data_IF_876939769756
#
_entry.id   IF_876939769756
#
_cell.length_a   1.000
_cell.length_b   1.000
_cell.length_c   1.000
_cell.angle_alpha   90.00
_cell.angle_beta   90.00
_cell.angle_gamma   90.00
#
_symmetry.space_group_name_H-M   'P 1'
#
loop_
_entity.id
_entity.type
_entity.pdbx_description
1 polymer ?
#
# COMPACT_ATOMS: atom_id res chain seq x y z
N UNK A 1 -20.99 -16.66 13.70
CA UNK A 1 -19.86 -16.89 13.32
C UNK A 1 -18.63 -16.85 14.18
N UNK A 2 -17.47 -17.44 15.08
CA UNK A 2 -16.53 -17.06 16.05
C UNK A 2 -15.63 -16.64 15.29
N UNK A 3 -15.28 -15.28 15.38
CA UNK A 3 -14.04 -14.91 15.29
C UNK A 3 -12.73 -15.85 15.93
N UNK A 4 -12.20 -16.01 14.97
CA UNK A 4 -10.52 -17.05 15.80
C UNK A 4 -9.61 -15.65 15.69
N UNK A 5 -8.59 -16.03 16.87
CA UNK A 5 -7.47 -15.73 16.69
C UNK A 5 -6.25 -15.40 15.75
N UNK A 6 -6.35 -16.28 14.73
CA UNK A 6 -5.97 -16.49 13.43
C UNK A 6 -6.20 -15.78 12.89
N UNK A 7 -7.72 -15.23 12.65
CA UNK A 7 -8.45 -14.25 11.91
C UNK A 7 -7.78 -13.30 12.63
N UNK A 8 -7.43 -12.81 13.42
CA UNK A 8 -6.95 -11.68 13.87
C UNK A 8 -5.83 -11.50 13.83
N UNK A 9 -4.81 -12.11 13.46
CA UNK A 9 -3.56 -12.13 13.17
C UNK A 9 -3.23 -11.70 11.90
N UNK A 10 -4.26 -12.44 11.11
CA UNK A 10 -4.28 -12.30 9.33
C UNK A 10 -4.59 -10.59 9.48
N UNK A 11 -5.54 -10.32 10.29
CA UNK A 11 -5.93 -8.53 10.02
C UNK A 11 -5.05 -7.78 10.48
N UNK A 12 -4.71 -8.09 11.56
CA UNK A 12 -3.37 -7.44 11.87
C UNK A 12 -2.12 -7.33 11.25
N UNK A 13 -1.73 -8.39 10.44
CA UNK A 13 -0.23 -8.33 9.52
C UNK A 13 -0.78 -8.03 8.33
N UNK A 14 -1.85 -8.03 7.70
CA UNK A 14 -2.13 -6.97 6.57
C UNK A 14 -1.81 -5.85 7.04
N UNK A 15 -2.34 -5.42 7.85
CA UNK A 15 -2.68 -4.10 7.91
C UNK A 15 -1.41 -3.30 8.63
N UNK A 16 -0.49 -4.01 8.86
CA UNK A 16 1.21 -3.59 9.85
C UNK A 16 1.29 -3.99 8.21
N UNK A 17 1.68 -4.19 7.73
CA UNK A 17 2.08 -4.82 6.14
C UNK A 17 2.21 -3.39 5.25
N UNK A 18 0.83 -3.54 5.02
CA UNK A 18 0.03 -2.39 4.02
C UNK A 18 0.92 -0.49 4.74
N UNK A 19 0.46 -0.70 5.75
CA UNK A 19 0.61 0.48 6.82
C UNK A 19 1.86 0.74 6.36
N UNK A 20 2.93 0.15 6.51
CA UNK A 20 4.44 0.11 6.25
C UNK A 20 4.55 0.59 4.98
N UNK A 21 4.10 -0.21 3.74
CA UNK A 21 4.34 0.19 2.41
C UNK A 21 3.32 1.46 2.44
N UNK A 22 2.29 2.04 2.76
CA UNK A 22 1.75 3.33 2.78
C UNK A 22 2.98 4.63 3.05
N UNK A 23 3.56 4.53 4.30
CA UNK A 23 4.14 5.35 4.91
C UNK A 23 5.43 5.74 4.15
N UNK A 24 5.78 4.27 3.21
CA UNK A 24 6.96 4.85 2.00
C UNK A 24 6.39 5.88 0.72
N UNK A 25 7.48 6.78 0.60
CA UNK A 25 7.13 7.76 -0.22
C UNK A 25 6.95 6.92 -1.58
N UNK A 26 5.93 7.40 -2.32
CA UNK A 26 5.66 7.19 -3.77
C UNK A 26 4.73 8.67 -4.51
N UNK A 27 4.44 7.70 -5.63
CA UNK A 27 3.08 8.73 -6.43
C UNK A 27 2.29 9.54 -5.35
N UNK A 28 1.29 8.56 -4.91
CA UNK A 28 0.53 8.91 -3.84
C UNK A 28 0.77 9.53 -2.39
N UNK A 29 1.98 10.01 -2.06
CA UNK A 29 2.77 10.81 -0.92
C UNK A 29 2.70 11.73 -1.69
N UNK A 30 3.47 11.78 -2.95
CA UNK A 30 3.66 13.28 -3.67
C UNK A 30 2.82 13.62 -4.20
N UNK A 31 1.70 13.62 -5.02
CA UNK A 31 0.34 14.25 -5.13
C UNK A 31 -0.58 14.67 -3.80
N UNK A 32 -0.23 14.00 -2.93
CA UNK A 32 -1.12 14.60 -1.63
C UNK A 32 -0.01 15.72 -1.00
N UNK A 33 0.97 15.11 -0.88
CA UNK A 33 1.84 16.80 -0.53
C UNK A 33 1.98 18.01 -1.19
N UNK A 34 2.11 17.88 -2.89
CA UNK A 34 2.07 18.75 -3.85
C UNK A 34 0.36 19.60 -3.17
N UNK A 35 -0.47 19.02 -3.39
CA UNK A 35 -1.59 19.54 -3.81
C UNK A 35 -1.99 20.10 -2.04
N UNK A 36 -1.65 19.79 -1.16
CA UNK A 36 -1.59 20.59 0.37
C UNK A 36 -0.94 21.95 0.53
N UNK A 37 0.48 21.89 -0.34
CA UNK A 37 1.12 23.10 -0.45
C UNK A 37 0.97 24.00 -1.19
N UNK A 38 0.50 23.81 -2.38
CA UNK A 38 0.21 24.37 -3.89
C UNK A 38 -1.09 25.32 -3.77
N UNK A 39 -2.07 24.44 -3.02
CA UNK A 39 -3.21 24.35 -3.30
C UNK A 39 -4.02 24.70 -1.47
N UNK A 40 -4.38 23.96 -1.03
CA UNK A 40 -4.87 23.73 0.23
C UNK A 40 -4.99 22.65 1.13
N UNK A 41 -4.89 22.50 2.48
CA UNK A 41 -5.28 21.25 3.35
C UNK A 41 -6.32 20.40 2.86
N UNK A 42 -7.35 21.28 2.64
CA UNK A 42 -8.77 20.76 2.40
C UNK A 42 -8.68 20.00 0.86
N UNK A 43 -8.13 20.64 0.09
CA UNK A 43 -7.90 19.98 -0.98
C UNK A 43 -6.94 18.46 -1.26
N UNK A 44 -5.90 18.57 -0.54
CA UNK A 44 -4.99 17.49 -0.26
C UNK A 44 -5.47 16.54 0.97
N UNK A 45 -6.58 16.91 1.66
CA UNK A 45 -7.52 15.91 2.44
C UNK A 45 -8.32 15.01 1.52
N UNK A 46 -8.87 16.14 0.44
CA UNK A 46 -9.98 15.22 -1.06
C UNK A 46 -9.22 14.46 -1.99
N UNK A 47 -7.95 14.79 -1.90
CA UNK A 47 -6.87 13.80 -2.47
C UNK A 47 -6.53 12.39 -1.57
N UNK A 48 -6.51 12.79 -0.42
CA UNK A 48 -6.53 11.42 0.64
C UNK A 48 -7.54 10.51 0.90
N UNK A 49 -8.77 11.05 -0.05
CA UNK A 49 -9.76 10.50 0.20
C UNK A 49 -9.96 9.97 -1.00
N UNK A 50 -9.91 10.46 -2.17
CA UNK A 50 -9.55 9.67 -3.70
C UNK A 50 -8.51 8.44 -3.79
N UNK A 51 -7.45 8.74 -2.98
CA UNK A 51 -6.55 7.53 -2.81
C UNK A 51 -7.07 6.38 -2.23
N UNK A 52 -7.59 6.59 -0.89
CA UNK A 52 -8.86 5.71 -0.36
C UNK A 52 -9.72 4.77 -0.89
N UNK A 53 -10.21 5.77 -1.88
CA UNK A 53 -11.67 4.84 -2.41
C UNK A 53 -10.45 4.12 -3.99
N UNK A 54 -9.66 4.83 -4.00
CA UNK A 54 -8.80 3.89 -5.23
C UNK A 54 -8.26 2.65 -4.62
N UNK A 55 -7.73 2.52 -3.16
CA UNK A 55 -7.15 1.24 -2.63
C UNK A 55 -8.46 0.59 -2.21
N UNK A 56 -9.56 1.19 -1.45
CA UNK A 56 -10.85 0.10 -1.39
C UNK A 56 -11.31 -0.72 -3.12
N UNK A 57 -11.18 0.26 -4.28
CA UNK A 57 -11.37 -0.65 -5.18
C UNK A 57 -10.64 -1.29 -5.71
N UNK A 58 -9.19 -1.70 -5.67
CA UNK A 58 -8.01 -2.30 -5.97
C UNK A 58 -8.04 -3.48 -4.74
N UNK A 59 -8.11 -3.37 -3.71
CA UNK A 59 -8.86 -4.23 -2.37
C UNK A 59 -9.69 -5.25 -2.82
N UNK A 60 -11.04 -4.43 -2.69
CA UNK A 60 -12.00 -5.44 -3.17
C UNK A 60 -12.06 -6.40 -4.76
N UNK A 61 -11.43 -6.00 -5.83
CA UNK A 61 -11.12 -6.25 -6.99
C UNK A 61 -10.53 -7.83 -6.85
N UNK A 62 -9.53 -7.27 -5.87
CA UNK A 62 -8.07 -8.44 -5.66
C UNK A 62 -8.73 -9.66 -4.97
N UNK A 63 -9.56 -8.86 -3.66
CA UNK A 63 -10.10 -10.44 -2.85
C UNK A 63 -11.08 -11.11 -3.76
N UNK A 64 -12.18 -10.29 -4.57
CA UNK A 64 -12.79 -11.14 -5.07
C UNK A 64 -12.69 -11.54 -6.57
N UNK A 65 -11.69 -10.99 -6.90
CA UNK A 65 -11.28 -11.68 -8.81
C UNK A 65 -9.56 -13.25 -7.96
N UNK A 66 -9.23 -12.85 -7.25
CA UNK A 66 -8.03 -13.46 -7.02
C UNK A 66 -9.13 -15.38 -7.01
N UNK A 67 -10.02 -15.15 -5.58
CA UNK A 67 -10.64 -16.40 -5.45
C UNK A 67 -11.41 -17.00 -6.77
N UNK A 68 -11.71 -16.37 -7.59
CA UNK A 68 -12.22 -17.12 -8.90
C UNK A 68 -11.54 -17.32 -9.77
N UNK A 69 -9.96 -16.58 -9.71
CA UNK A 69 -9.30 -17.17 -10.45
C UNK A 69 -8.16 -17.76 -10.40
N UNK A 70 -8.13 -18.02 -8.77
CA UNK A 70 -7.15 -19.29 -8.55
C UNK A 70 -8.07 -20.97 -8.44
N UNK A 71 -9.86 -21.04 -8.28
CA UNK A 71 -10.37 -21.59 -8.55
C UNK A 71 -10.45 -22.11 -10.06
N UNK A 72 -10.38 -21.32 -10.97
CA UNK A 72 -9.91 -21.86 -12.65
C UNK A 72 -8.55 -22.29 -13.03
N UNK A 73 -7.68 -21.53 -12.49
CA UNK A 73 -6.47 -22.06 -12.42
C UNK A 73 -5.49 -21.74 -11.83
N UNK A 74 -4.89 -23.28 -10.48
CA UNK A 74 -4.57 -22.84 -9.63
C UNK A 74 -3.05 -22.96 -9.37
N UNK A 75 -2.25 -23.25 -10.53
CA UNK A 75 -0.99 -22.71 -11.41
C UNK A 75 -0.40 -21.70 -11.16
N UNK A 76 -1.66 -20.57 -11.07
CA UNK A 76 -1.25 -19.07 -11.55
C UNK A 76 -1.43 -18.41 -9.47
N UNK A 77 -1.66 -18.67 -9.50
CA UNK A 77 -1.32 -19.20 -7.72
C UNK A 77 -0.10 -18.74 -7.56
N UNK A 78 0.87 -19.73 -7.93
CA UNK A 78 2.24 -20.06 -7.95
C UNK A 78 2.90 -18.80 -8.59
N UNK A 79 2.43 -18.66 -9.32
CA UNK A 79 3.52 -17.64 -10.65
C UNK A 79 2.98 -16.19 -10.09
N UNK A 80 1.86 -15.88 -9.67
CA UNK A 80 1.52 -14.90 -8.41
C UNK A 80 2.54 -14.76 -7.35
N UNK A 81 2.60 -16.14 -6.66
CA UNK A 81 3.15 -15.84 -5.20
C UNK A 81 4.75 -15.93 -5.27
N UNK A 82 5.20 -16.14 -7.11
CA UNK A 82 6.44 -15.99 -6.89
C UNK A 82 7.04 -14.60 -7.19
N UNK A 83 5.92 -14.23 -8.29
CA UNK A 83 5.88 -12.60 -8.85
C UNK A 83 6.06 -11.54 -7.80
N UNK A 84 5.03 -12.00 -6.99
CA UNK A 84 4.75 -10.97 -5.66
C UNK A 84 6.06 -11.00 -5.37
N UNK A 85 6.56 -12.08 -4.83
CA UNK A 85 7.93 -12.11 -3.62
C UNK A 85 8.95 -11.14 -4.31
N UNK A 86 9.09 -11.68 -5.93
CA UNK A 86 10.09 -11.08 -6.61
C UNK A 86 9.80 -9.31 -6.34
N UNK A 87 8.81 -9.30 -7.04
CA UNK A 87 8.39 -7.86 -6.34
C UNK A 87 8.84 -6.86 -5.55
N UNK A 88 8.40 -7.70 -4.11
CA UNK A 88 8.72 -7.17 -2.74
C UNK A 88 10.19 -7.18 -2.82
N UNK A 89 10.73 -7.91 -2.89
CA UNK A 89 12.55 -7.85 -3.23
C UNK A 89 12.72 -6.48 -3.49
N UNK A 90 12.31 -6.35 -5.30
CA UNK A 90 12.90 -5.10 -6.19
C UNK A 90 12.60 -3.94 -5.21
N UNK A 91 11.11 -3.78 -4.20
CA UNK A 91 10.37 -2.42 -3.81
C UNK A 91 11.41 -2.55 -2.83
N UNK A 92 12.02 -3.29 -1.90
CA UNK A 92 12.92 -3.86 -0.72
C UNK A 92 14.17 -2.67 -1.06
N UNK A 93 15.05 -3.45 -2.42
CA UNK A 93 15.96 -2.82 -2.73
C UNK A 93 16.09 -1.78 -2.80
N UNK A 94 14.96 -1.54 -3.66
CA UNK A 94 14.89 0.13 -4.65
C UNK A 94 14.56 1.27 -3.01
N UNK A 95 13.81 1.10 -2.32
CA UNK A 95 13.97 1.70 -0.91
C UNK A 95 15.29 1.80 -0.73
N UNK A 96 16.25 0.78 -0.15
CA UNK A 96 17.47 0.64 0.61
C UNK A 96 18.45 1.76 -0.22
N UNK A 97 18.37 1.87 -1.66
CA UNK A 97 19.22 2.33 -2.48
C UNK A 97 18.75 3.56 -2.80
N UNK A 98 17.66 4.05 -2.57
CA UNK A 98 16.97 5.42 -2.99
C UNK A 98 16.50 6.53 -1.37
N UNK A 99 17.26 5.35 -0.17
CA UNK A 99 16.41 6.05 1.33
C UNK A 99 17.20 7.22 1.11
N UNK A 100 18.33 8.12 1.32
CA UNK A 100 19.21 8.87 1.45
C UNK A 100 18.80 9.94 0.05
N UNK A 101 17.87 9.77 -1.05
CA UNK A 101 17.38 10.23 -2.31
C UNK A 101 16.54 11.78 -1.41
N UNK A 102 16.82 12.72 -2.19
CA UNK A 102 15.85 13.97 -1.53
C UNK A 102 14.50 13.82 -2.16
N UNK A 103 13.65 13.77 -1.63
CA UNK A 103 11.93 13.89 -1.68
C UNK A 103 12.13 15.10 -3.05
N UNK A 104 11.78 14.68 -4.35
CA UNK A 104 11.49 15.51 -5.47
C UNK A 104 10.20 16.61 -5.18
N UNK A 105 10.72 17.96 -4.64
CA UNK A 105 9.40 18.66 -4.95
C UNK A 105 9.15 19.73 -5.70
N UNK A 106 9.63 19.16 -6.91
CA UNK A 106 10.24 20.09 -8.09
C UNK A 106 9.38 19.74 -9.00
N UNK A 107 8.57 20.88 -9.62
CA UNK A 107 8.41 20.49 -11.36
C UNK A 107 6.98 19.89 -11.96
N UNK A 108 5.83 19.79 -11.01
CA UNK A 108 4.81 19.90 -11.36
C UNK A 108 3.64 21.05 -10.44
N UNK A 109 3.27 21.66 -11.72
CA UNK A 109 1.89 22.51 -11.53
C UNK A 109 1.00 21.61 -10.82
N UNK A 110 0.40 22.16 -9.47
CA UNK A 110 -0.72 21.58 -9.11
C UNK A 110 -2.03 21.60 -9.96
N UNK A 111 -2.10 20.15 -10.45
CA UNK A 111 -3.18 19.80 -11.52
C UNK A 111 -4.79 20.76 -10.84
N UNK A 112 -4.82 21.66 -12.12
CA UNK A 112 -5.98 22.62 -12.30
C UNK A 112 -7.94 21.48 -11.61
N UNK A 113 -7.65 20.11 -11.78
CA UNK A 113 -8.40 19.16 -11.78
C UNK A 113 -9.24 19.11 -10.16
N UNK A 114 -10.48 18.11 -9.99
CA UNK A 114 -10.67 17.77 -8.74
C UNK A 114 -9.94 17.23 -8.08
N UNK A 115 -9.78 17.31 -6.82
CA UNK A 115 -8.53 16.93 -5.92
C UNK A 115 -8.61 15.46 -5.56
N UNK A 116 -9.81 15.35 -5.59
CA UNK A 116 -10.74 13.83 -5.31
C UNK A 116 -10.72 12.87 -6.30
N UNK A 117 -10.81 13.52 -7.54
CA UNK A 117 -10.45 12.58 -8.75
C UNK A 117 -8.60 12.41 -9.30
N UNK A 118 -8.02 13.40 -8.71
CA UNK A 118 -6.54 13.23 -8.67
C UNK A 118 -6.31 12.24 -8.24
N UNK A 119 -6.57 12.52 -6.90
CA UNK A 119 -6.38 11.18 -5.61
C UNK A 119 -6.72 9.72 -6.31
N UNK A 120 -7.54 9.73 -6.73
CA UNK A 120 -8.24 8.40 -7.18
C UNK A 120 -7.81 8.11 -8.25
N UNK A 121 -7.19 8.54 -9.71
CA UNK A 121 -6.49 8.09 -10.64
C UNK A 121 -4.98 8.01 -10.60
N UNK A 122 -4.58 8.62 -9.09
CA UNK A 122 -3.20 8.05 -8.77
C UNK A 122 -3.52 7.49 -8.35
N UNK A 123 -3.93 6.31 -7.65
CA UNK A 123 -4.09 5.47 -6.85
C UNK A 123 -4.67 4.46 -7.65
N UNK A 124 -5.36 4.78 -8.49
CA UNK A 124 -5.62 3.16 -9.96
C UNK A 124 -4.72 2.74 -10.59
N UNK A 125 -3.60 4.13 -11.10
CA UNK A 125 -2.88 3.98 -12.26
C UNK A 125 -1.41 3.92 -11.75
N UNK A 126 -1.50 3.56 -9.70
CA UNK A 126 -0.25 3.27 -9.32
C UNK A 126 0.19 1.92 -9.32
N UNK A 127 1.58 1.75 -10.19
CA UNK A 127 1.95 0.21 -10.05
C UNK A 127 2.04 -0.66 -9.10
N UNK A 128 2.52 0.26 -8.18
CA UNK A 128 3.21 -0.55 -6.66
C UNK A 128 1.63 -0.55 -5.64
N UNK A 129 1.00 -0.07 -5.70
CA UNK A 129 -0.58 -0.39 -5.12
C UNK A 129 -1.11 -1.57 -6.03
N UNK A 130 -0.75 -1.99 -7.43
CA UNK A 130 -1.87 -2.77 -7.84
C UNK A 130 -0.88 -4.51 -7.52
N UNK A 131 0.40 -3.92 -7.60
CA UNK A 131 1.21 -5.77 -7.10
C UNK A 131 1.35 -5.55 -5.80
N UNK A 132 1.12 -4.64 -5.09
CA UNK A 132 0.96 -4.93 -3.94
C UNK A 132 -0.13 -5.88 -3.40
N UNK A 133 -0.95 -5.15 -3.54
CA UNK A 133 -2.49 -5.73 -3.12
C UNK A 133 -2.33 -7.54 -4.10
N UNK A 134 -2.10 -7.76 -5.11
CA UNK A 134 -1.83 -8.97 -5.88
C UNK A 134 -0.81 -9.59 -4.51
N UNK A 135 0.35 -9.09 -4.39
CA UNK A 135 1.46 -9.74 -3.88
C UNK A 135 0.71 -10.60 -2.35
N UNK A 136 0.52 -9.61 -1.84
CA UNK A 136 0.42 -9.88 -0.21
C UNK A 136 -1.29 -10.31 0.04
N UNK A 137 -2.13 -10.41 -0.38
CA UNK A 137 -3.18 -11.07 -0.54
C UNK A 137 -2.98 -12.20 -0.92
N UNK A 138 -2.50 -12.45 -1.84
CA UNK A 138 -2.08 -14.14 -2.26
C UNK A 138 -1.30 -14.44 -1.28
N UNK A 139 -0.12 -13.53 -0.58
CA UNK A 139 0.44 -14.45 0.62
C UNK A 139 -0.03 -14.73 1.61
N UNK A 140 -0.69 -13.84 2.03
CA UNK A 140 -1.10 -13.48 3.70
C UNK A 140 -2.65 -13.91 4.10
N UNK A 141 -3.28 -13.39 2.77
CA UNK A 141 -4.82 -13.92 2.82
C UNK A 141 -5.57 -15.20 2.77
N UNK A 142 -5.99 -15.95 3.47
CA UNK A 142 -6.76 -17.43 3.18
C UNK A 142 -7.64 -17.38 1.91
N UNK A 143 -7.77 -18.62 1.16
CA UNK A 143 -8.68 -18.46 -0.05
C UNK A 143 -10.14 -18.41 0.49
N UNK A 144 -10.16 -19.40 1.82
CA UNK A 144 -11.28 -20.12 2.18
C UNK A 144 -11.46 -19.08 3.12
N UNK A 145 -12.40 -17.80 3.25
CA UNK A 145 -12.39 -17.28 4.65
C UNK A 145 -13.90 -16.72 3.96
N UNK A 146 -14.50 -15.72 5.54
CA UNK A 146 -15.79 -15.56 5.87
C UNK A 146 -16.14 -14.32 4.95
N UNK A 147 -17.06 -13.83 4.22
CA UNK A 147 -17.40 -12.43 3.98
C UNK A 147 -16.76 -11.43 4.95
N UNK A 148 -17.23 -11.33 6.01
CA UNK A 148 -17.16 -10.11 6.98
C UNK A 148 -15.30 -10.34 7.19
N UNK A 149 -14.57 -11.12 6.70
CA UNK A 149 -12.63 -10.84 6.92
C UNK A 149 -12.33 -10.17 5.83
N UNK A 150 -13.30 -10.66 5.06
CA UNK A 150 -12.96 -9.54 3.07
C UNK A 150 -13.48 -8.12 3.32
N UNK A 151 -14.65 -8.24 4.03
CA UNK A 151 -14.77 -6.24 4.74
C UNK A 151 -13.93 -5.74 5.58
N UNK A 152 -13.80 -6.62 6.23
CA UNK A 152 -12.83 -5.97 7.66
C UNK A 152 -11.46 -5.83 6.69
N UNK A 153 -10.87 -6.38 5.61
CA UNK A 153 -9.36 -6.17 5.11
C UNK A 153 -9.59 -4.83 4.05
N UNK A 154 -10.80 -4.66 3.51
CA UNK A 154 -11.08 -3.84 2.87
C UNK A 154 -11.06 -2.12 3.32
N UNK A 155 -11.73 -2.39 5.01
CA UNK A 155 -12.13 -1.56 5.74
C UNK A 155 -10.65 -1.20 6.44
N UNK A 156 -9.67 -2.27 6.66
CA UNK A 156 -8.39 -1.44 7.07
C UNK A 156 -7.61 -1.05 6.01
N UNK A 157 -7.37 -1.44 4.96
CA UNK A 157 -6.38 -0.61 4.08
C UNK A 157 -7.13 0.11 3.68
N UNK A 158 -7.83 0.86 3.12
CA UNK A 158 -8.59 2.33 2.90
C UNK A 158 -8.67 3.09 4.15
N UNK A 159 -8.98 2.28 5.18
CA UNK A 159 -8.75 3.61 6.59
C UNK A 159 -6.65 4.09 6.67
N UNK A 160 -6.28 3.08 6.72
CA UNK A 160 -4.94 3.19 6.75
C UNK A 160 -4.35 4.21 5.65
N UNK A 161 -4.89 3.95 4.47
CA UNK A 161 -4.57 4.83 3.61
C UNK A 161 -5.22 6.29 4.01
N UNK A 162 -6.82 6.18 3.90
CA UNK A 162 -7.04 7.46 4.57
C UNK A 162 -6.56 8.82 5.36
N UNK A 163 -6.29 7.92 6.44
CA UNK A 163 -5.50 7.99 8.05
C UNK A 163 -4.04 8.88 7.93
N UNK A 164 -3.15 8.05 7.14
CA UNK A 164 -1.78 8.32 7.02
C UNK A 164 -1.96 9.85 5.56
N UNK A 165 -2.67 9.92 4.54
CA UNK A 165 -2.67 10.36 3.62
C UNK A 165 -3.30 11.84 4.44
N UNK A 166 -4.27 11.74 4.85
CA UNK A 166 -5.05 12.70 5.37
C UNK A 166 -3.65 13.33 6.80
N UNK A 167 -3.13 12.85 7.55
CA UNK A 167 -1.94 13.22 8.11
C UNK A 167 -0.83 13.83 7.30
N UNK A 168 -0.31 13.66 6.27
CA UNK A 168 0.51 13.97 5.25
C UNK A 168 -0.44 15.64 4.87
N UNK A 169 -1.29 15.43 4.20
CA UNK A 169 -1.96 16.64 4.21
C UNK A 169 -1.99 17.58 4.88
N UNK A 170 -2.37 17.53 6.30
CA UNK A 170 -2.56 18.38 7.61
C UNK A 170 -1.14 18.90 7.76
N UNK A 171 0.06 18.18 7.75
CA UNK A 171 1.28 17.96 8.20
C UNK A 171 2.08 19.10 6.93
N UNK A 172 2.17 18.95 5.86
CA UNK A 172 2.95 19.57 5.02
C UNK A 172 2.10 20.59 4.79
N UNK A 173 0.59 20.85 5.17
CA UNK A 173 0.53 22.37 5.25
C UNK A 173 1.11 23.43 6.28
N UNK A 174 2.35 22.66 6.84
CA UNK A 174 2.71 23.38 7.89
C UNK A 174 4.34 22.92 7.90
N UNK A 175 5.35 24.23 7.86
CA UNK A 175 7.14 24.05 7.52
C UNK A 175 7.49 23.13 8.65
N UNK A 176 7.19 23.13 9.67
CA UNK A 176 7.45 22.01 10.58
C UNK A 176 7.89 20.29 10.71
N UNK A 177 6.75 20.40 10.55
CA UNK A 177 6.39 18.64 10.62
C UNK A 177 6.52 18.22 8.96
N UNK A 178 6.92 19.49 8.21
CA UNK A 178 7.49 18.78 6.23
C UNK A 178 9.14 18.59 6.83
N UNK A 179 9.65 19.26 7.83
CA UNK A 179 11.23 19.49 7.98
C UNK A 179 11.21 18.07 8.74
N UNK A 180 10.28 17.49 9.50
CA UNK A 180 10.94 16.20 10.76
C UNK A 180 10.62 14.95 9.49
N UNK A 181 9.68 15.04 8.79
CA UNK A 181 9.25 13.86 8.15
C UNK A 181 10.48 13.89 6.78
N UNK A 182 10.80 14.89 6.32
CA UNK A 182 12.25 14.98 4.75
C UNK A 182 13.47 14.25 6.07
N UNK A 183 13.57 14.36 7.19
CA UNK A 183 15.18 14.16 8.08
C UNK A 183 14.72 12.52 8.50
N UNK A 184 13.84 12.35 8.89
CA UNK A 184 12.73 10.31 8.81
C UNK A 184 12.69 9.92 7.55
N UNK A 185 13.04 10.16 6.63
CA UNK A 185 12.63 9.93 5.26
C UNK A 185 13.52 8.65 5.48
N UNK A 186 14.98 8.79 5.28
CA UNK A 186 15.72 7.96 5.28
C UNK A 186 15.77 6.43 6.22
N UNK A 187 15.42 6.71 6.84
CA UNK A 187 14.89 5.27 8.66
C UNK A 187 13.82 5.09 8.06
N UNK A 188 12.75 5.96 7.54
CA UNK A 188 11.68 5.12 7.14
C UNK A 188 11.30 4.11 6.23
N UNK A 189 12.25 4.54 5.31
CA UNK A 189 12.44 3.75 3.75
C UNK A 189 13.04 2.49 3.95
N UNK A 190 13.95 2.69 4.74
CA UNK A 190 15.13 1.62 5.65
C UNK A 190 14.53 0.60 6.08
N UNK A 191 13.54 0.96 7.50
CA UNK A 191 12.58 -0.33 8.01
C UNK A 191 11.53 -0.83 6.79
N UNK A 192 10.92 0.18 6.09
CA UNK A 192 9.80 -0.83 5.00
C UNK A 192 10.71 -1.28 4.14
N UNK A 193 11.69 -1.24 3.77
CA UNK A 193 13.07 -2.15 2.77
C UNK A 193 12.76 -3.01 3.25
N UNK A 194 13.59 -2.97 4.81
CA UNK A 194 13.79 -4.61 5.34
C UNK A 194 12.74 -5.47 5.42
N UNK A 195 11.59 -4.68 5.92
CA UNK A 195 10.33 -5.68 6.43
C UNK A 195 9.97 -6.26 5.27
N UNK A 196 9.48 -5.01 4.09
CA UNK A 196 9.37 -5.55 2.74
C UNK A 196 10.37 -6.91 2.42
N UNK A 197 11.71 -6.98 2.64
CA UNK A 197 12.60 -7.49 1.91
C UNK A 197 12.41 -9.09 2.91
N UNK A 198 12.22 -8.65 3.95
CA UNK A 198 12.22 -10.34 4.86
C UNK A 198 10.83 -10.58 4.48
N UNK A 199 9.86 -10.02 4.09
CA UNK A 199 8.45 -10.82 3.69
C UNK A 199 8.24 -11.53 2.56
N UNK A 200 9.45 -11.03 1.21
CA UNK A 200 9.32 -10.89 0.45
C UNK A 200 10.25 -12.36 0.14
N UNK A 201 11.69 -12.68 0.97
CA UNK A 201 12.22 -13.93 1.47
C UNK A 201 11.24 -15.08 1.34
N UNK A 202 10.34 -15.02 2.95
CA UNK A 202 9.31 -15.75 3.26
C UNK A 202 8.40 -16.71 2.41
N UNK A 203 8.04 -15.40 1.56
CA UNK A 203 7.41 -15.76 0.34
C UNK A 203 8.18 -16.60 -0.45
N UNK A 204 9.08 -16.07 -1.19
CA UNK A 204 9.89 -16.98 -1.68
C UNK A 204 10.56 -18.35 -1.77
N UNK A 205 10.66 -18.37 -0.12
CA UNK A 205 11.07 -19.90 0.42
C UNK A 205 9.54 -20.96 0.25
N UNK A 206 8.69 -20.26 1.08
CA UNK A 206 7.31 -20.99 0.83
C UNK A 206 6.72 -21.34 -0.37
N UNK A 207 7.32 -20.63 -1.49
CA UNK A 207 6.69 -21.25 -2.82
C UNK A 207 7.80 -22.24 -3.06
N UNK A 208 8.59 -22.84 -2.72
CA UNK A 208 9.56 -24.01 -3.07
C UNK A 208 9.40 -25.06 -1.77
N UNK A 209 8.93 -25.07 -0.32
CA UNK A 209 8.55 -25.90 0.21
C UNK A 209 7.03 -26.12 0.12
N UNK A 210 6.38 -26.19 -1.11
CA UNK A 210 5.08 -26.68 -1.14
C UNK A 210 4.07 -26.32 -0.46
N UNK A 211 4.43 -25.75 1.01
CA UNK A 211 3.37 -25.59 2.24
C UNK A 211 2.19 -24.27 2.00
N UNK A 212 1.51 -24.53 1.52
CA UNK A 212 0.22 -23.45 1.88
C UNK A 212 0.19 -22.85 3.17
N UNK A 213 0.60 -21.68 3.38
CA UNK A 213 0.60 -21.17 4.60
C UNK A 213 -1.00 -20.53 4.29
#
# INVERSE_FOLDING_TARGET
>A
MTVTSSDLLVLASVGVVQFLAVVSPGPSFLVTMRTAVARSRADGLRVALGLGCGTVIWASATLSGLDALFRLLPWLFVVMKLGGALYLLWLAIGLWRHAADPVALDGAAAAQGNPFVEGLLTQLSNPKVVVFFGSIFVAMVPTERPTWMSLALVAIVGLNEVVWYSAVATAFGGARLRGVYLRAKAGIDRVTGTFLGLLGLRLLVGAFDGRRV
#
